data_IF_291730189021
#
_entry.id   IF_291730189021
#
_cell.length_a   1.000
_cell.length_b   1.000
_cell.length_c   1.000
_cell.angle_alpha   90.00
_cell.angle_beta   90.00
_cell.angle_gamma   90.00
#
_symmetry.space_group_name_H-M   'P 1'
#
loop_
_entity.id
_entity.type
_entity.pdbx_description
1 polymer ?
#
# COMPACT_ATOMS: atom_id res chain seq x y z
N UNK A 1 3.49 -8.09 11.40
CA UNK A 1 3.97 -7.22 10.40
C UNK A 1 5.17 -8.26 9.64
N UNK A 2 4.34 -8.33 8.42
CA UNK A 2 5.31 -9.54 7.22
C UNK A 2 5.98 -8.34 6.60
N UNK A 3 7.26 -8.65 7.00
CA UNK A 3 8.31 -8.13 6.33
C UNK A 3 8.39 -8.68 4.81
N UNK A 4 8.02 -8.38 3.80
CA UNK A 4 8.25 -8.64 2.48
C UNK A 4 9.95 -8.28 2.07
N UNK A 5 10.29 -10.02 2.29
CA UNK A 5 11.55 -10.35 2.04
C UNK A 5 11.87 -10.13 0.49
N UNK A 6 11.32 -9.99 -0.30
CA UNK A 6 11.52 -10.15 -1.63
C UNK A 6 11.41 -8.54 -2.28
N UNK A 7 12.13 -8.00 -3.21
CA UNK A 7 12.32 -6.90 -3.87
C UNK A 7 11.15 -6.78 -4.71
N UNK A 8 10.25 -7.61 -4.37
CA UNK A 8 8.73 -7.50 -5.39
C UNK A 8 7.38 -7.85 -4.21
N UNK A 9 6.63 -7.22 -5.28
CA UNK A 9 5.78 -7.03 -4.56
C UNK A 9 3.95 -7.06 -5.39
N UNK A 10 3.22 -7.66 -5.28
CA UNK A 10 2.28 -7.40 -6.34
C UNK A 10 0.66 -6.98 -5.42
N UNK A 11 0.18 -5.81 -6.54
CA UNK A 11 -0.90 -4.83 -6.14
C UNK A 11 -1.75 -5.14 -6.79
N UNK A 12 -2.70 -5.04 -6.33
CA UNK A 12 -4.55 -4.54 -7.02
C UNK A 12 -4.21 -3.98 -7.01
N UNK A 13 -4.34 -3.57 -8.70
CA UNK A 13 -4.64 -1.93 -9.17
C UNK A 13 -6.47 -1.63 -9.13
N UNK A 14 -7.06 -0.08 -8.99
CA UNK A 14 -8.55 0.19 -8.63
C UNK A 14 -8.98 -0.97 -9.85
N UNK A 15 -8.65 -1.13 -11.05
CA UNK A 15 -9.29 -1.55 -12.18
C UNK A 15 -9.36 -2.87 -11.87
N UNK A 16 -9.18 -3.47 -10.89
CA UNK A 16 -9.02 -5.05 -10.18
C UNK A 16 -7.56 -5.66 -10.86
N UNK A 17 -6.90 -5.10 -11.83
CA UNK A 17 -5.80 -5.90 -12.05
C UNK A 17 -4.61 -6.59 -11.43
N UNK A 18 -3.98 -7.24 -11.59
CA UNK A 18 -3.13 -7.73 -10.56
C UNK A 18 -1.33 -7.02 -11.23
N UNK A 19 -0.67 -6.30 -10.42
CA UNK A 19 0.10 -5.39 -11.16
C UNK A 19 1.36 -6.17 -10.27
N UNK A 20 2.67 -6.33 -10.54
CA UNK A 20 3.97 -6.45 -10.08
C UNK A 20 4.39 -5.70 -10.06
N UNK A 21 5.11 -4.96 -9.04
CA UNK A 21 5.65 -4.26 -8.55
C UNK A 21 7.55 -4.56 -8.49
N UNK A 22 8.12 -4.15 -8.66
CA UNK A 22 9.77 -3.87 -8.36
C UNK A 22 10.23 -2.80 -7.27
N UNK A 23 10.60 -3.20 -5.94
CA UNK A 23 10.99 -2.37 -5.40
C UNK A 23 12.31 -2.00 -5.07
N UNK A 24 13.17 -2.73 -5.42
CA UNK A 24 14.73 -2.44 -5.96
C UNK A 24 15.19 -1.09 -5.79
N UNK A 25 14.10 -0.47 -6.71
CA UNK A 25 14.38 1.25 -6.59
C UNK A 25 14.35 2.23 -5.04
N UNK A 26 13.63 1.57 -4.33
CA UNK A 26 13.42 2.48 -2.92
C UNK A 26 14.84 1.91 -1.73
N UNK A 27 16.15 2.06 -2.48
CA UNK A 27 17.34 1.68 -1.63
C UNK A 27 17.18 2.65 -0.64
N UNK A 28 17.21 1.88 0.85
CA UNK A 28 17.54 2.23 2.21
C UNK A 28 15.89 2.63 2.80
N UNK A 29 14.82 2.69 2.37
CA UNK A 29 13.70 2.76 2.81
C UNK A 29 13.08 1.59 3.49
N UNK A 30 13.11 1.36 4.87
CA UNK A 30 11.98 -0.05 5.27
C UNK A 30 11.25 0.27 5.22
N UNK A 31 10.76 -0.52 4.24
CA UNK A 31 9.17 0.04 3.86
C UNK A 31 8.43 -1.72 4.66
N UNK A 32 7.45 -1.20 5.42
CA UNK A 32 6.52 -2.14 6.60
C UNK A 32 4.93 -2.00 6.31
N UNK A 33 4.72 -2.79 5.08
CA UNK A 33 3.41 -2.89 4.80
C UNK A 33 2.54 -3.84 5.12
N UNK A 34 0.95 -3.81 5.50
CA UNK A 34 0.23 -4.52 5.95
C UNK A 34 -0.39 -5.31 4.58
N UNK A 35 -0.43 -6.36 4.60
CA UNK A 35 -1.64 -7.27 3.32
C UNK A 35 -2.79 -6.31 3.21
N UNK A 36 -3.26 -6.25 1.68
CA UNK A 36 -4.79 -5.48 2.16
C UNK A 36 -4.81 -4.24 2.11
N UNK A 37 -4.18 -3.35 3.18
CA UNK A 37 -4.13 -2.32 3.19
C UNK A 37 -3.56 -1.86 2.11
N UNK A 38 -4.63 -0.20 1.49
CA UNK A 38 -4.29 0.39 0.25
C UNK A 38 -2.86 1.35 0.56
N UNK A 39 -2.43 1.47 -0.77
CA UNK A 39 -0.77 2.32 -1.16
C UNK A 39 -0.93 2.70 -2.00
N UNK A 40 -0.41 4.05 -2.38
CA UNK A 40 -0.08 4.70 -3.79
C UNK A 40 1.43 3.89 -3.80
N UNK A 41 1.83 3.64 -5.15
CA UNK A 41 2.82 3.29 -5.56
C UNK A 41 3.22 4.16 -6.72
N UNK A 42 4.01 4.82 -6.86
CA UNK A 42 4.98 5.81 -7.58
C UNK A 42 6.35 5.13 -8.39
N UNK A 43 6.23 5.10 -9.83
CA UNK A 43 7.44 4.30 -10.52
C UNK A 43 6.80 4.71 -11.91
N UNK A 44 7.66 4.10 -12.67
CA UNK A 44 7.95 3.88 -14.25
C UNK A 44 7.50 2.37 -14.76
N UNK A 45 6.58 2.63 -15.83
CA UNK A 45 6.37 1.03 -16.38
C UNK A 45 7.10 0.37 -16.98
N UNK A 46 7.79 -0.95 -16.86
CA UNK A 46 9.21 -1.81 -17.71
C UNK A 46 8.23 -2.38 -18.37
N UNK A 47 8.79 -2.87 -18.91
CA UNK A 47 8.18 -4.29 -20.32
C UNK A 47 7.80 -5.21 -19.74
N UNK A 48 8.04 -5.43 -18.21
CA UNK A 48 7.44 -6.95 -17.22
C UNK A 48 6.40 -6.20 -16.23
N UNK A 49 7.36 -5.06 -15.64
CA UNK A 49 6.99 -4.84 -14.04
C UNK A 49 6.97 -3.11 -13.76
N UNK A 50 6.14 -3.07 -12.80
CA UNK A 50 5.83 -1.71 -12.24
C UNK A 50 7.43 -1.35 -11.21
N UNK A 51 8.63 -0.43 -11.93
CA UNK A 51 9.16 -0.01 -10.81
C UNK A 51 9.10 0.83 -9.58
N UNK A 52 8.71 0.53 -8.84
CA UNK A 52 9.03 1.63 -7.88
C UNK A 52 10.01 2.71 -7.52
N UNK A 53 9.60 3.97 -7.87
CA UNK A 53 10.67 4.73 -6.94
C UNK A 53 10.23 5.49 -5.24
N UNK A 54 9.13 5.26 -5.36
CA UNK A 54 8.36 5.78 -4.02
C UNK A 54 6.93 4.86 -3.66
N UNK A 55 6.60 5.43 -2.82
CA UNK A 55 5.44 4.36 -1.69
C UNK A 55 4.95 5.44 -0.96
N UNK A 56 3.73 5.39 -0.40
CA UNK A 56 2.77 6.46 0.23
C UNK A 56 1.92 5.19 0.51
N UNK A 57 2.29 4.81 2.32
CA UNK A 57 0.74 4.15 3.18
C UNK A 57 -0.40 5.20 3.17
N UNK A 58 -1.31 4.13 2.61
CA UNK A 58 -3.08 5.54 3.05
C UNK A 58 -3.23 5.31 4.45
N UNK A 59 -2.85 5.79 5.21
CA UNK A 59 -4.17 5.75 6.44
C UNK A 59 -5.23 5.35 6.29
N UNK A 60 -5.81 3.93 5.99
CA UNK A 60 -7.35 3.67 6.33
C UNK A 60 -7.43 4.12 7.73
N UNK A 61 -8.42 5.58 8.14
CA UNK A 61 -9.30 6.16 8.85
C UNK A 61 -9.87 4.77 8.87
N UNK A 62 -9.93 4.00 9.44
CA UNK A 62 -11.35 2.52 9.99
C UNK A 62 -12.27 3.82 10.32
N UNK A 63 -13.76 3.22 9.57
CA UNK A 63 -14.59 4.14 9.99
C UNK A 63 -15.22 3.32 11.29
N UNK A 64 -14.46 4.64 12.24
CA UNK A 64 -14.71 4.14 13.63
C UNK A 64 -16.41 4.60 13.98
N UNK A 65 -16.99 4.03 13.93
CA UNK A 65 -18.45 3.65 14.57
C UNK A 65 -18.86 5.11 15.20
N UNK A 66 -20.20 5.43 14.55
CA UNK A 66 -20.53 6.86 15.50
C UNK A 66 -20.89 6.98 16.83
N UNK A 67 -20.18 7.97 17.24
CA UNK A 67 -19.84 7.88 18.72
C UNK A 67 -21.60 7.78 18.81
N UNK A 68 -22.17 7.48 19.85
CA UNK A 68 -23.55 8.25 20.32
C UNK A 68 -23.49 9.15 20.91
N UNK A 69 -24.21 10.47 20.82
CA UNK A 69 -24.04 11.13 21.42
C UNK A 69 -25.04 10.60 22.71
N UNK A 70 -24.18 11.62 24.34
CA UNK A 70 -24.51 11.03 25.56
C UNK A 70 -26.30 11.96 25.78
N UNK A 71 -26.86 10.92 25.87
CA UNK A 71 -27.86 11.48 26.44
C UNK A 71 -28.03 12.42 27.27
N UNK A 72 -28.81 13.63 26.64
CA UNK A 72 -28.90 15.15 27.56
C UNK A 72 -30.17 14.75 28.66
N UNK A 73 -29.31 14.52 30.01
CA UNK A 73 -30.36 14.66 30.99
C UNK A 73 -31.08 15.37 31.36
#
# INVERSE_FOLDING_TARGET
MHSVAGQELVVRADDGQLVAVDLSGLRGAAVSLTPGAPIVVYGMLSDEKFQAIGLIQQETRSPGKPVAAPPRR
#
